data_IF_975262463596
#
_entry.id   IF_975262463596
#
_cell.length_a   1.000
_cell.length_b   1.000
_cell.length_c   1.000
_cell.angle_alpha   90.00
_cell.angle_beta   90.00
_cell.angle_gamma   90.00
#
_symmetry.space_group_name_H-M   'P 1'
#
loop_
_entity.id
_entity.type
_entity.pdbx_description
1 polymer ?
#
# COMPACT_ATOMS: atom_id res chain seq x y z
N UNK A 1 56.29 7.84 14.66
CA UNK A 1 54.55 7.53 15.46
C UNK A 1 53.40 9.09 14.46
N UNK A 2 52.90 7.91 13.38
CA UNK A 2 52.11 8.41 12.58
C UNK A 2 50.88 8.00 13.56
N UNK A 3 50.11 8.78 13.95
CA UNK A 3 48.71 8.52 14.45
C UNK A 3 47.75 7.99 13.08
N UNK A 4 47.42 7.24 12.93
CA UNK A 4 46.41 6.53 12.24
C UNK A 4 44.95 7.01 12.63
N UNK A 5 44.18 8.58 12.57
CA UNK A 5 42.90 8.32 12.84
C UNK A 5 42.29 7.73 11.65
N UNK A 6 41.56 6.74 12.77
CA UNK A 6 40.68 6.05 11.93
C UNK A 6 39.55 7.04 12.40
N UNK A 7 38.85 7.46 10.82
CA UNK A 7 38.09 8.53 10.56
C UNK A 7 36.52 7.19 10.73
N UNK A 8 35.84 6.98 11.72
CA UNK A 8 34.54 6.79 11.47
C UNK A 8 33.55 7.20 10.76
N UNK A 9 33.46 6.67 9.71
CA UNK A 9 32.76 7.20 8.76
C UNK A 9 31.04 6.63 9.76
N UNK A 10 30.78 7.79 10.61
CA UNK A 10 29.19 7.42 10.86
C UNK A 10 28.81 6.96 9.48
N UNK A 11 28.12 6.01 9.43
CA UNK A 11 27.15 6.09 8.24
C UNK A 11 26.06 6.46 8.40
N UNK A 12 25.10 7.70 7.91
CA UNK A 12 24.29 8.48 8.32
C UNK A 12 22.91 7.83 7.72
N UNK A 13 22.10 7.46 8.38
CA UNK A 13 21.07 6.66 8.52
C UNK A 13 20.04 7.36 6.93
N UNK A 14 20.30 6.44 5.93
CA UNK A 14 20.01 6.65 4.92
C UNK A 14 17.65 6.88 4.71
N UNK A 15 17.55 5.84 5.33
CA UNK A 15 15.66 6.08 5.25
C UNK A 15 15.37 5.44 6.67
N UNK A 16 13.99 6.50 6.79
CA UNK A 16 13.18 5.95 8.15
C UNK A 16 11.89 5.42 7.39
N UNK A 17 11.30 3.87 7.83
CA UNK A 17 9.79 3.88 6.80
C UNK A 17 8.92 4.21 8.62
N UNK A 18 7.76 5.11 7.81
CA UNK A 18 6.84 4.86 9.46
C UNK A 18 5.76 4.22 8.92
N UNK A 19 5.52 3.50 9.73
CA UNK A 19 3.82 2.50 9.52
C UNK A 19 3.03 3.26 10.41
N UNK A 20 2.12 3.68 9.84
CA UNK A 20 1.01 3.66 10.82
C UNK A 20 -0.05 3.04 10.85
N UNK A 21 -0.16 2.34 11.86
CA UNK A 21 -1.28 1.04 12.27
C UNK A 21 -2.57 1.57 13.21
N UNK A 22 -3.79 0.95 12.51
CA UNK A 22 -4.77 0.41 13.31
C UNK A 22 -5.75 0.01 13.24
N UNK A 23 -5.67 -1.57 13.95
CA UNK A 23 -6.97 -2.08 13.82
C UNK A 23 -6.55 -3.34 12.47
N UNK A 24 -5.45 -3.71 12.30
CA UNK A 24 -5.22 -4.39 11.02
C UNK A 24 -3.61 -5.29 12.06
N UNK A 25 -3.52 -5.96 12.64
CA UNK A 25 -2.35 -6.94 13.21
C UNK A 25 -1.61 -7.93 12.11
N UNK A 26 -2.45 -8.40 11.10
CA UNK A 26 -2.05 -10.06 11.18
C UNK A 26 -1.54 -8.85 9.25
N UNK A 27 -1.85 -7.92 9.12
CA UNK A 27 -1.45 -7.37 7.63
C UNK A 27 -0.18 -5.99 8.19
N UNK A 28 -0.02 -6.06 9.20
CA UNK A 28 0.89 -5.00 10.22
C UNK A 28 2.55 -6.22 10.23
N UNK A 29 1.85 -7.51 10.32
CA UNK A 29 2.66 -8.42 10.97
C UNK A 29 3.53 -8.39 9.34
N UNK A 30 2.75 -8.75 8.21
CA UNK A 30 3.26 -9.30 6.76
C UNK A 30 4.03 -7.97 6.56
N UNK A 31 3.39 -6.38 6.81
CA UNK A 31 4.31 -5.50 6.25
C UNK A 31 5.36 -5.59 6.88
N UNK A 32 5.44 -5.31 7.90
CA UNK A 32 6.85 -5.26 9.23
C UNK A 32 7.84 -6.18 8.37
N UNK A 33 7.57 -7.91 7.96
CA UNK A 33 8.35 -8.42 7.93
C UNK A 33 8.95 -8.51 6.30
N UNK A 34 8.22 -8.00 5.47
CA UNK A 34 8.65 -7.31 4.15
C UNK A 34 9.49 -6.02 4.22
N UNK A 35 9.46 -5.05 4.78
CA UNK A 35 10.02 -4.23 5.35
C UNK A 35 11.60 -4.73 5.99
N UNK A 36 11.81 -4.88 6.66
CA UNK A 36 12.43 -5.58 7.40
C UNK A 36 13.99 -6.49 6.14
N UNK A 37 13.20 -7.39 5.28
CA UNK A 37 14.01 -7.67 4.32
C UNK A 37 13.93 -6.95 3.41
N UNK A 38 13.48 -6.04 3.33
CA UNK A 38 13.94 -4.97 2.02
C UNK A 38 15.07 -4.04 2.70
N UNK A 39 15.06 -3.49 3.89
CA UNK A 39 16.22 -3.07 4.61
C UNK A 39 17.27 -3.57 5.05
N UNK A 40 17.60 -5.05 4.73
CA UNK A 40 18.55 -6.02 5.39
C UNK A 40 20.12 -4.66 5.36
N UNK A 41 20.31 -4.46 4.24
CA UNK A 41 21.28 -3.89 3.76
C UNK A 41 21.45 -2.52 3.27
N UNK A 42 20.88 -1.54 4.19
CA UNK A 42 20.71 -0.45 4.55
C UNK A 42 20.14 0.18 5.76
N UNK A 43 21.21 1.41 5.77
CA UNK A 43 21.48 1.89 7.08
C UNK A 43 19.86 2.62 7.46
N UNK A 44 19.14 2.10 8.09
CA UNK A 44 17.83 2.34 8.29
C UNK A 44 17.00 2.19 9.68
N UNK A 45 15.83 3.02 9.86
CA UNK A 45 14.78 2.33 11.21
C UNK A 45 13.46 1.95 10.09
N UNK A 46 12.95 1.26 11.15
CA UNK A 46 11.41 0.83 10.96
C UNK A 46 10.67 1.78 12.48
N UNK A 47 9.73 2.48 12.32
CA UNK A 47 9.01 3.32 13.11
C UNK A 47 7.24 2.65 13.28
N UNK A 48 6.45 2.03 13.69
CA UNK A 48 5.29 2.27 14.11
C UNK A 48 4.79 2.97 14.94
N UNK A 49 3.40 3.34 13.97
CA UNK A 49 2.88 4.53 15.53
C UNK A 49 1.52 3.63 15.04
N UNK A 50 1.31 3.36 16.25
CA UNK A 50 -0.21 2.56 16.64
C UNK A 50 -1.14 3.24 17.15
N UNK A 51 -2.56 3.69 16.40
CA UNK A 51 -3.23 5.11 17.02
C UNK A 51 -4.52 3.82 17.55
N UNK A 52 -3.90 3.95 18.67
CA UNK A 52 -4.82 3.37 19.69
C UNK A 52 -6.17 2.51 19.28
N UNK A 53 -4.77 0.58 18.53
CA UNK A 53 -5.84 -0.11 17.85
C UNK A 53 -6.13 -1.11 19.41
N UNK A 54 -7.41 -1.53 19.11
CA UNK A 54 -7.87 -2.66 20.16
C UNK A 54 -7.72 -3.74 19.93
N UNK A 55 -6.84 -4.05 19.01
CA UNK A 55 -6.45 -5.67 18.28
C UNK A 55 -4.86 -5.98 18.69
N UNK A 56 -4.75 -6.96 18.67
CA UNK A 56 -3.28 -7.98 19.31
C UNK A 56 -2.15 -6.99 18.88
N UNK A 57 -2.02 -6.05 17.92
CA UNK A 57 -1.21 -4.89 16.84
C UNK A 57 -0.03 -4.82 17.79
N UNK A 58 -0.17 -4.32 19.32
CA UNK A 58 1.07 -3.70 20.28
C UNK A 58 1.67 -5.02 20.61
N UNK A 59 0.87 -6.02 21.10
CA UNK A 59 1.29 -7.14 21.53
C UNK A 59 2.12 -8.21 20.63
N UNK A 60 1.64 -7.97 19.40
CA UNK A 60 2.24 -9.10 18.77
C UNK A 60 3.67 -8.23 17.89
N UNK A 61 3.58 -6.66 18.17
CA UNK A 61 4.87 -5.89 17.76
C UNK A 61 5.80 -5.85 18.74
N UNK A 62 5.58 -5.89 19.93
CA UNK A 62 6.63 -6.16 21.04
C UNK A 62 7.27 -7.64 21.27
N UNK A 63 6.36 -8.39 21.44
CA UNK A 63 6.54 -10.22 20.82
C UNK A 63 7.36 -10.27 19.57
N UNK A 64 7.11 -10.19 18.48
CA UNK A 64 7.34 -10.68 17.08
C UNK A 64 8.92 -9.69 17.08
N UNK A 65 8.76 -8.31 17.08
CA UNK A 65 9.83 -7.23 16.33
C UNK A 65 10.21 -6.54 17.58
N UNK A 66 10.88 -6.91 18.58
CA UNK A 66 11.12 -6.31 19.75
C UNK A 66 12.23 -4.37 19.39
N UNK A 67 13.18 -5.13 18.62
CA UNK A 67 14.20 -4.45 17.51
C UNK A 67 13.54 -2.85 16.75
N UNK A 68 11.88 -3.02 16.44
CA UNK A 68 11.10 -1.68 15.98
C UNK A 68 10.89 -0.66 16.54
N UNK A 69 11.09 0.19 16.77
CA UNK A 69 10.56 1.52 17.14
C UNK A 69 9.07 1.46 17.41
N UNK A 70 8.33 1.18 18.03
CA UNK A 70 7.20 1.07 18.26
C UNK A 70 6.24 2.79 19.59
N UNK A 71 5.57 3.62 18.69
CA UNK A 71 4.69 4.56 19.01
C UNK A 71 3.28 4.11 19.55
N UNK A 72 2.79 4.11 20.74
CA UNK A 72 1.75 3.93 21.31
C UNK A 72 0.69 5.09 21.57
N UNK A 73 -0.24 5.45 20.26
CA UNK A 73 -0.73 6.76 21.12
C UNK A 73 -2.35 6.54 21.69
N UNK A 74 -2.21 7.56 22.75
CA UNK A 74 -3.70 6.80 23.63
C UNK A 74 -5.05 7.26 22.88
N UNK A 75 -5.12 7.92 21.77
CA UNK A 75 -6.28 8.10 21.15
C UNK A 75 -5.84 7.84 19.55
N UNK A 76 -6.70 7.50 18.49
CA UNK A 76 -7.03 7.35 17.44
C UNK A 76 -6.64 8.76 16.49
N UNK A 77 -5.39 8.86 16.22
CA UNK A 77 -5.47 11.09 16.02
C UNK A 77 -5.61 10.98 14.59
N UNK A 78 -6.21 10.15 13.55
CA UNK A 78 -5.91 10.20 12.43
C UNK A 78 -4.95 9.89 11.20
N UNK A 79 -4.88 9.86 10.04
CA UNK A 79 -3.60 9.35 9.24
C UNK A 79 -2.72 10.88 9.57
N UNK A 80 -2.76 12.16 9.11
CA UNK A 80 -2.39 13.14 9.00
C UNK A 80 -1.04 13.45 10.20
N UNK A 81 -2.03 13.03 11.17
CA UNK A 81 -1.07 13.30 12.74
C UNK A 81 -1.00 12.39 13.17
N UNK A 82 -0.86 11.06 12.89
CA UNK A 82 -0.23 9.67 13.29
C UNK A 82 1.11 9.07 12.64
N UNK A 83 1.23 10.14 11.25
CA UNK A 83 2.52 9.84 10.63
C UNK A 83 3.15 11.20 10.87
N UNK A 84 3.09 12.25 11.23
CA UNK A 84 3.79 13.37 11.67
C UNK A 84 4.06 13.21 12.97
N UNK A 85 3.61 12.24 13.72
CA UNK A 85 4.22 11.99 15.06
C UNK A 85 5.51 10.57 14.61
N UNK A 86 5.53 9.88 13.59
CA UNK A 86 6.71 8.94 13.38
C UNK A 86 7.69 9.53 12.54
N UNK A 87 7.24 10.82 11.93
CA UNK A 87 8.54 11.62 11.40
C UNK A 87 8.93 12.38 12.37
N UNK A 88 8.58 12.91 13.24
CA UNK A 88 9.63 13.74 14.26
C UNK A 88 10.22 12.76 15.16
N UNK A 89 10.12 11.37 15.13
CA UNK A 89 11.24 10.86 15.89
C UNK A 89 12.20 10.03 14.67
N UNK A 90 11.73 10.54 13.51
CA UNK A 90 12.80 9.54 12.62
C UNK A 90 13.98 10.34 12.62
N UNK A 91 15.13 9.92 12.12
CA UNK A 91 16.59 10.10 11.70
C UNK A 91 16.66 9.67 10.66
N UNK A 92 16.48 9.28 9.44
CA UNK A 92 16.37 8.72 7.73
C UNK A 92 16.90 10.42 7.16
N UNK A 93 17.99 9.96 6.32
CA UNK A 93 17.84 11.21 5.18
C UNK A 93 16.41 11.43 4.53
N UNK A 94 16.11 10.02 3.94
CA UNK A 94 14.52 10.33 3.64
C UNK A 94 13.66 9.27 4.46
N UNK A 95 12.69 9.68 4.34
CA UNK A 95 11.58 9.12 4.61
C UNK A 95 10.36 8.94 4.20
N UNK A 96 10.17 7.01 4.50
CA UNK A 96 8.99 6.58 3.59
C UNK A 96 7.58 6.63 4.68
N UNK A 97 6.74 7.18 3.66
CA UNK A 97 5.02 6.63 4.42
C UNK A 97 4.70 5.78 4.30
N UNK A 98 4.49 4.64 5.03
CA UNK A 98 3.62 3.32 4.40
C UNK A 98 2.83 2.76 4.79
N UNK A 99 1.77 2.34 4.23
CA UNK A 99 0.60 1.92 4.68
C UNK A 99 0.70 0.48 5.63
N UNK A 100 0.04 0.18 7.00
CA UNK A 100 0.61 -1.16 7.15
C UNK A 100 0.22 -2.56 6.78
N UNK A 101 -0.88 -2.42 5.87
CA UNK A 101 -1.59 -3.68 4.52
C UNK A 101 -0.68 -3.61 3.32
N UNK A 102 0.11 -3.25 3.12
CA UNK A 102 1.71 -3.33 2.21
C UNK A 102 2.49 -4.41 2.41
N UNK A 103 2.83 -5.16 0.83
CA UNK A 103 4.00 -5.78 1.16
C UNK A 103 4.91 -5.57 -0.03
N UNK A 104 6.25 -4.92 0.47
CA UNK A 104 7.60 -4.75 -0.37
C UNK A 104 8.43 -5.99 -1.05
N UNK A 105 8.85 -5.64 -2.39
CA UNK A 105 9.89 -6.86 -2.39
C UNK A 105 11.29 -6.01 -2.44
N UNK A 106 12.13 -7.16 -1.82
CA UNK A 106 13.39 -7.47 -1.10
C UNK A 106 14.14 -6.18 -1.83
N UNK A 107 14.25 -5.69 -3.22
CA UNK A 107 15.22 -4.33 -3.85
C UNK A 107 14.19 -3.12 -3.69
N UNK A 108 12.98 -3.38 -3.24
CA UNK A 108 12.03 -2.11 -3.31
C UNK A 108 13.13 -0.46 -2.77
N UNK A 109 13.36 -0.67 -1.48
CA UNK A 109 14.38 0.62 -1.24
C UNK A 109 15.45 0.78 -1.91
N UNK A 110 16.02 -0.15 -2.13
CA UNK A 110 17.10 0.11 -2.61
C UNK A 110 17.08 0.80 -4.16
N UNK A 111 16.07 0.22 -4.80
CA UNK A 111 15.79 0.51 -6.30
C UNK A 111 15.56 2.25 -5.90
N UNK A 112 14.30 2.36 -4.81
CA UNK A 112 13.39 4.10 -4.75
C UNK A 112 14.30 5.06 -4.34
N UNK A 113 15.84 4.43 -3.46
CA UNK A 113 17.00 5.30 -3.16
C UNK A 113 17.57 5.82 -4.79
N UNK A 114 18.50 4.82 -5.12
CA UNK A 114 18.77 5.14 -6.20
C UNK A 114 18.33 5.63 -7.17
N UNK A 115 16.96 5.56 -7.52
CA UNK A 115 16.07 6.30 -8.18
C UNK A 115 16.01 8.11 -7.65
N UNK A 116 15.60 8.36 -6.12
CA UNK A 116 15.78 9.71 -5.94
C UNK A 116 16.75 10.57 -6.25
N UNK A 117 18.16 10.01 -5.63
CA UNK A 117 19.44 10.20 -6.10
C UNK A 117 19.51 10.57 -6.91
N UNK A 118 19.36 10.22 -8.38
CA UNK A 118 19.24 10.33 -9.56
C UNK A 118 18.55 11.62 -10.12
N UNK A 119 17.39 12.10 -9.23
CA UNK A 119 16.64 13.30 -9.16
C UNK A 119 17.48 14.81 -8.98
N UNK A 120 17.29 15.64 -9.15
CA UNK A 120 18.06 16.91 -8.89
C UNK A 120 16.69 17.88 -8.04
N UNK A 121 15.59 17.60 -8.57
CA UNK A 121 14.54 18.31 -8.32
C UNK A 121 13.43 17.58 -7.52
N UNK A 122 14.00 16.68 -6.72
CA UNK A 122 13.43 15.14 -6.31
C UNK A 122 11.61 16.48 -5.44
N UNK A 123 10.87 15.85 -5.62
CA UNK A 123 9.85 15.67 -4.70
C UNK A 123 9.25 14.34 -3.58
N UNK A 124 8.04 13.94 -4.36
CA UNK A 124 7.82 12.88 -3.70
C UNK A 124 8.17 11.35 -4.82
N UNK A 125 8.43 10.30 -4.39
CA UNK A 125 8.75 9.30 -5.24
C UNK A 125 7.22 8.24 -4.39
N UNK A 126 6.43 7.58 -5.75
CA UNK A 126 5.83 6.61 -5.26
C UNK A 126 6.04 5.61 -6.21
N UNK A 127 5.37 4.40 -6.12
CA UNK A 127 5.91 3.16 -6.86
C UNK A 127 4.36 2.44 -7.68
N UNK A 128 4.64 1.56 -8.49
CA UNK A 128 3.30 0.66 -8.80
C UNK A 128 2.31 -0.25 -7.59
N UNK A 129 1.48 -0.08 -7.76
CA UNK A 129 1.00 -0.14 -6.56
C UNK A 129 -0.66 -1.55 -7.16
N UNK A 130 -0.39 -2.50 -6.87
CA UNK A 130 -1.55 -3.86 -7.56
C UNK A 130 -1.64 -4.36 -6.23
N UNK A 131 -3.17 -4.56 -6.07
CA UNK A 131 -3.95 -5.51 -5.13
C UNK A 131 -3.70 -6.45 -4.91
N UNK A 132 -4.18 -7.57 -4.27
CA UNK A 132 -4.15 -9.13 -3.75
C UNK A 132 -4.54 -10.07 -4.45
N UNK A 133 -5.07 -9.17 -5.57
CA UNK A 133 -5.17 -10.40 -6.78
C UNK A 133 -4.36 -10.00 -8.00
N UNK A 134 -3.33 -9.32 -7.87
CA UNK A 134 -2.09 -8.54 -8.87
C UNK A 134 -2.41 -7.39 -9.96
N UNK A 135 -4.16 -7.01 -9.57
CA UNK A 135 -3.85 -6.03 -10.29
C UNK A 135 -3.53 -4.56 -9.96
N UNK A 136 -3.85 -4.05 -10.66
CA UNK A 136 -2.77 -2.94 -11.39
C UNK A 136 -3.73 -1.77 -10.17
N UNK A 137 -3.55 -0.52 -9.39
CA UNK A 137 -3.98 0.24 -8.75
C UNK A 137 -3.89 1.41 -9.25
N UNK A 138 -5.01 2.27 -10.08
CA UNK A 138 -4.18 3.07 -11.11
C UNK A 138 -4.26 4.43 -9.97
N UNK A 139 -4.71 4.56 -8.11
CA UNK A 139 -4.83 6.08 -7.80
C UNK A 139 -3.02 6.18 -7.52
N UNK A 140 -2.64 4.85 -7.76
CA UNK A 140 -0.87 5.39 -7.18
C UNK A 140 -0.39 6.58 -8.35
N UNK A 141 -0.69 7.10 -8.94
CA UNK A 141 -0.53 7.77 -9.68
C UNK A 141 -1.72 8.52 -10.34
N UNK A 142 -1.60 10.24 -10.28
CA UNK A 142 -2.87 10.89 -9.79
C UNK A 142 -2.46 12.49 -10.60
N UNK A 143 -3.51 13.22 -11.46
CA UNK A 143 -3.45 14.75 -11.44
C UNK A 143 -4.00 15.08 -10.25
N UNK A 144 -3.74 16.54 -10.36
CA UNK A 144 -4.33 17.37 -9.20
C UNK A 144 -5.68 17.66 -9.49
N UNK A 145 -6.73 17.18 -8.76
CA UNK A 145 -8.47 16.96 -8.32
C UNK A 145 -8.70 18.73 -8.92
N UNK A 146 -8.15 19.55 -9.60
CA UNK A 146 -8.71 20.44 -9.90
C UNK A 146 -10.25 20.40 -10.43
N UNK A 147 -11.15 21.06 -10.16
CA UNK A 147 -12.73 21.15 -10.14
C UNK A 147 -13.27 20.43 -11.73
N UNK A 148 -12.60 20.77 -12.83
CA UNK A 148 -12.46 20.15 -13.73
C UNK A 148 -12.28 18.87 -14.06
N UNK A 149 -11.01 18.33 -13.34
CA UNK A 149 -10.43 16.91 -13.56
C UNK A 149 -11.19 16.14 -12.28
N UNK A 150 -11.99 16.92 -11.57
CA UNK A 150 -13.77 16.30 -10.86
C UNK A 150 -14.57 15.95 -11.67
N UNK A 151 -14.78 16.92 -12.23
CA UNK A 151 -16.00 17.10 -13.41
C UNK A 151 -16.07 15.72 -14.09
N UNK A 152 -14.71 15.44 -14.71
CA UNK A 152 -14.32 14.63 -15.44
C UNK A 152 -14.80 13.12 -15.27
N UNK A 153 -13.91 13.05 -14.08
CA UNK A 153 -14.14 12.02 -13.33
C UNK A 153 -15.76 11.60 -12.94
N UNK A 154 -16.42 12.66 -12.51
CA UNK A 154 -17.51 12.22 -12.13
C UNK A 154 -18.48 11.68 -13.37
N UNK A 155 -18.76 12.63 -14.27
CA UNK A 155 -19.24 12.27 -15.67
C UNK A 155 -18.48 11.15 -16.32
N UNK A 156 -17.41 10.80 -15.69
CA UNK A 156 -17.09 9.26 -16.51
C UNK A 156 -16.18 9.93 -18.12
N UNK A 157 -16.39 10.99 -18.26
CA UNK A 157 -15.43 11.97 -19.64
C UNK A 157 -13.62 11.18 -19.65
N UNK A 158 -13.16 10.68 -18.49
CA UNK A 158 -11.56 10.53 -18.60
C UNK A 158 -11.74 9.14 -18.87
N UNK A 159 -12.99 8.16 -19.30
CA UNK A 159 -13.12 6.77 -19.69
C UNK A 159 -13.04 7.06 -21.32
N UNK A 160 -13.89 7.79 -21.74
CA UNK A 160 -14.14 8.05 -23.26
C UNK A 160 -12.72 8.59 -23.69
N UNK A 161 -12.16 9.26 -22.85
CA UNK A 161 -10.96 10.27 -23.99
C UNK A 161 -9.39 9.93 -22.86
N UNK A 162 -9.24 8.71 -22.58
CA UNK A 162 -8.54 8.27 -21.24
C UNK A 162 -6.62 9.05 -22.06
N UNK A 163 -6.27 9.05 -22.94
CA UNK A 163 -5.58 9.55 -23.38
C UNK A 163 -5.16 11.03 -23.62
N UNK A 164 -6.01 11.52 -23.54
CA UNK A 164 -6.29 13.03 -23.69
C UNK A 164 -5.62 13.25 -22.23
N UNK A 165 -4.68 14.30 -22.27
CA UNK A 165 -3.83 15.64 -21.55
C UNK A 165 -4.52 16.25 -20.56
N UNK A 166 -5.95 16.11 -21.13
CA UNK A 166 -6.86 17.25 -20.37
C UNK A 166 -8.38 16.68 -19.29
N UNK A 167 -8.56 14.99 -20.37
CA UNK A 167 -9.89 14.66 -19.84
C UNK A 167 -8.75 13.27 -18.74
N UNK A 168 -8.12 13.14 -19.19
CA UNK A 168 -7.29 11.52 -18.82
C UNK A 168 -6.62 12.33 -17.32
N UNK A 169 -6.75 12.89 -16.97
CA UNK A 169 -5.55 13.72 -15.69
C UNK A 169 -5.77 13.09 -14.25
N UNK A 170 -7.23 12.73 -14.22
CA UNK A 170 -7.58 12.26 -12.89
C UNK A 170 -6.71 10.95 -12.67
N UNK A 171 -6.17 9.96 -13.69
CA UNK A 171 -5.16 8.71 -13.21
C UNK A 171 -3.94 9.22 -13.99
N UNK A 172 -3.72 10.22 -14.22
CA UNK A 172 -2.37 10.37 -15.16
C UNK A 172 -2.47 9.35 -16.35
N UNK A 173 -3.42 9.19 -17.00
CA UNK A 173 -3.26 8.16 -17.96
C UNK A 173 -2.12 8.47 -19.16
N UNK A 174 -1.79 9.38 -19.35
CA UNK A 174 -0.44 10.10 -20.29
C UNK A 174 0.74 9.42 -19.75
N UNK A 175 0.36 8.62 -18.76
CA UNK A 175 1.55 7.87 -18.25
C UNK A 175 1.13 6.37 -18.01
N UNK A 176 1.89 5.51 -18.57
CA UNK A 176 1.31 3.63 -18.63
C UNK A 176 1.74 3.20 -17.11
N UNK A 177 1.02 2.15 -16.86
CA UNK A 177 1.09 1.50 -15.50
C UNK A 177 2.58 0.80 -15.24
N UNK A 178 3.43 0.41 -16.92
CA UNK A 178 5.50 0.25 -16.99
C UNK A 178 5.83 1.37 -16.85
N UNK A 179 5.24 2.35 -16.81
CA UNK A 179 6.24 3.73 -17.47
C UNK A 179 6.62 4.54 -15.69
N UNK A 180 7.76 5.06 -15.97
CA UNK A 180 8.16 5.89 -15.22
C UNK A 180 8.06 7.00 -15.51
N UNK A 181 7.21 8.20 -14.81
CA UNK A 181 7.05 9.75 -15.01
C UNK A 181 7.15 10.81 -14.03
N UNK A 182 7.19 11.83 -14.56
CA UNK A 182 6.34 12.61 -13.48
C UNK A 182 4.86 13.30 -13.34
N UNK A 183 4.48 12.95 -12.13
CA UNK A 183 2.88 12.81 -11.89
C UNK A 183 2.48 14.13 -10.81
N UNK A 184 1.37 14.35 -10.86
CA UNK A 184 0.68 15.46 -9.67
C UNK A 184 0.86 15.16 -8.25
N UNK A 185 0.18 14.03 -8.40
CA UNK A 185 -0.31 12.99 -7.15
C UNK A 185 -0.01 11.86 -6.65
N UNK A 186 0.83 11.62 -5.18
CA UNK A 186 0.67 10.23 -5.60
C UNK A 186 -0.48 9.58 -4.26
N UNK A 187 -0.51 8.55 -4.26
CA UNK A 187 -1.06 7.84 -2.95
C UNK A 187 -0.31 7.92 -1.97
N UNK A 188 -0.75 8.22 -0.26
CA UNK A 188 -0.51 7.95 0.75
C UNK A 188 0.33 6.69 1.29
N UNK A 189 -0.08 5.25 0.46
CA UNK A 189 0.01 3.82 0.31
C UNK A 189 1.55 3.32 0.55
N UNK A 190 2.47 4.24 -0.05
CA UNK A 190 3.78 4.23 -0.35
C UNK A 190 4.06 6.12 -0.88
N UNK A 191 5.01 6.60 -0.01
CA UNK A 191 5.46 7.84 -0.33
C UNK A 191 6.91 7.81 0.24
N UNK A 192 7.88 7.80 -0.76
CA UNK A 192 9.12 8.69 -0.34
C UNK A 192 9.90 10.03 -0.63
N UNK A 193 10.06 11.04 0.10
CA UNK A 193 11.36 11.58 0.12
C UNK A 193 11.98 12.35 0.86
N UNK A 194 12.94 13.32 0.83
CA UNK A 194 13.72 13.57 2.12
C UNK A 194 13.01 13.95 3.07
N UNK A 195 13.54 14.05 4.25
CA UNK A 195 12.62 14.33 5.53
C UNK A 195 12.71 15.73 5.62
N UNK A 196 13.94 16.34 5.31
CA UNK A 196 14.09 18.01 5.32
C UNK A 196 12.95 18.78 3.86
N UNK A 197 12.40 17.78 3.23
CA UNK A 197 11.51 18.58 2.27
C UNK A 197 10.26 18.48 3.10
N UNK A 198 9.76 16.87 3.73
CA UNK A 198 8.82 16.87 4.18
C UNK A 198 8.39 18.11 5.47
N UNK A 199 9.34 18.04 6.21
CA UNK A 199 9.37 19.50 7.25
C UNK A 199 9.29 21.07 6.87
N UNK A 200 9.95 21.11 5.68
CA UNK A 200 9.81 22.21 4.72
C UNK A 200 8.39 22.63 4.54
N UNK A 201 7.49 21.75 3.84
CA UNK A 201 6.12 22.04 3.53
C UNK A 201 5.11 21.76 4.28
N UNK A 202 5.61 21.34 5.64
CA UNK A 202 4.84 21.43 7.21
C UNK A 202 4.01 19.68 7.34
N UNK A 203 4.87 18.83 6.63
CA UNK A 203 4.17 17.71 6.77
C UNK A 203 2.82 17.77 6.28
N UNK A 204 2.00 16.61 6.79
CA UNK A 204 0.69 16.58 6.31
C UNK A 204 -0.10 17.39 7.51
N UNK A 205 -1.17 17.99 6.93
CA UNK A 205 -1.93 19.25 7.62
C UNK A 205 -3.28 18.24 8.47
N UNK A 206 -3.02 18.44 9.96
CA UNK A 206 -3.83 17.83 10.75
C UNK A 206 -5.00 18.04 11.27
N UNK A 207 -5.38 18.83 10.20
CA UNK A 207 -6.69 19.12 10.06
C UNK A 207 -7.70 18.34 8.81
N UNK A 208 -6.55 17.93 8.56
CA UNK A 208 -7.65 16.90 7.79
C UNK A 208 -7.35 15.33 8.56
N UNK A 209 -8.48 14.76 8.53
CA UNK A 209 -8.16 13.52 9.36
C UNK A 209 -7.69 11.92 8.04
N UNK A 210 -8.06 12.23 7.36
CA UNK A 210 -8.05 10.94 6.15
C UNK A 210 -8.77 11.50 4.87
N UNK A 211 -7.75 11.07 3.71
CA UNK A 211 -8.73 10.78 2.73
C UNK A 211 -7.95 11.89 1.46
N UNK A 212 -7.64 13.18 1.82
CA UNK A 212 -6.86 14.30 1.20
C UNK A 212 -5.76 14.29 1.64
N UNK A 213 -5.03 13.58 2.64
CA UNK A 213 -3.99 14.26 3.12
C UNK A 213 -2.95 13.76 2.25
N UNK A 214 -3.08 13.05 1.25
CA UNK A 214 -1.56 12.45 0.09
C UNK A 214 -1.84 13.48 -0.94
N UNK A 215 -2.86 13.96 -1.52
CA UNK A 215 -3.25 15.12 -2.44
C UNK A 215 -2.64 16.18 -1.60
N UNK A 216 -2.93 16.34 -0.86
CA UNK A 216 -2.44 17.91 -0.01
C UNK A 216 -1.23 17.58 0.24
N UNK A 217 -0.06 16.70 0.54
CA UNK A 217 0.91 16.69 0.54
C UNK A 217 1.59 16.69 -1.18
N UNK A 218 0.87 16.20 -1.37
CA UNK A 218 1.58 16.19 -2.70
C UNK A 218 1.48 17.58 -3.86
N UNK A 219 0.73 18.11 -2.90
CA UNK A 219 0.20 19.65 -3.92
C UNK A 219 1.22 20.60 -3.39
N UNK A 220 1.35 20.62 -2.19
CA UNK A 220 2.21 21.58 -0.80
C UNK A 220 3.58 21.01 -1.98
N UNK A 221 4.28 20.32 -1.98
CA UNK A 221 5.38 19.45 -2.56
C UNK A 221 5.51 20.33 -3.92
N UNK A 222 4.34 20.03 -4.82
CA UNK A 222 4.33 20.66 -6.12
C UNK A 222 4.54 22.52 -6.23
N UNK A 223 3.95 22.86 -5.20
CA UNK A 223 4.35 24.31 -4.66
C UNK A 223 5.33 24.74 -4.03
N UNK A 224 6.43 24.06 -3.65
CA UNK A 224 7.71 24.27 -3.25
C UNK A 224 8.34 24.00 -4.40
N UNK A 225 7.76 23.89 -5.62
CA UNK A 225 8.54 23.73 -6.75
C UNK A 225 9.64 22.39 -6.98
N UNK A 226 8.96 21.05 -6.43
CA UNK A 226 9.65 20.12 -6.72
C UNK A 226 8.64 19.21 -7.44
N UNK A 227 9.26 18.61 -8.16
CA UNK A 227 8.22 17.84 -9.00
C UNK A 227 8.46 15.65 -8.34
N UNK A 228 7.17 15.15 -8.26
CA UNK A 228 6.93 14.22 -7.87
C UNK A 228 7.02 12.86 -8.72
N UNK A 229 7.10 11.72 -8.61
CA UNK A 229 7.49 10.76 -9.26
C UNK A 229 6.66 9.55 -9.60
N UNK A 230 6.26 8.74 -10.24
CA UNK A 230 5.59 7.71 -9.94
C UNK A 230 6.81 6.75 -11.08
N UNK A 231 7.68 5.86 -9.90
CA UNK A 231 8.32 5.02 -10.58
C UNK A 231 8.06 3.43 -10.27
N UNK A 232 7.79 2.75 -11.18
CA UNK A 232 7.00 1.19 -11.79
C UNK A 232 7.80 0.39 -11.66
N UNK A 233 9.31 0.04 -11.48
CA UNK A 233 10.25 -0.96 -11.23
C UNK A 233 10.29 -1.14 -10.19
N UNK A 234 9.29 -0.65 -9.00
CA UNK A 234 9.28 -1.04 -8.08
C UNK A 234 7.41 -1.53 -7.84
N UNK A 235 7.34 -2.31 -7.36
CA UNK A 235 6.07 -3.13 -7.27
C UNK A 235 5.63 -3.06 -5.87
N UNK A 236 4.91 -2.42 -5.80
CA UNK A 236 4.40 -3.37 -3.95
C UNK A 236 2.62 -3.18 -4.08
N UNK A 237 2.58 -4.70 -3.22
CA UNK A 237 1.33 -4.76 -3.23
C UNK A 237 0.59 -3.93 -2.29
N UNK A 238 -0.51 -3.64 -2.02
CA UNK A 238 -1.72 -3.07 -1.22
C UNK A 238 -2.75 -3.79 -1.61
N UNK A 239 -3.32 -4.08 0.26
CA UNK A 239 -4.37 -5.13 0.27
C UNK A 239 -5.25 -4.42 0.10
N UNK A 240 -5.53 -2.98 0.65
CA UNK A 240 -6.32 -1.92 0.95
C UNK A 240 -7.71 -2.28 1.18
N UNK A 241 -8.66 -1.43 1.90
CA UNK A 241 -9.45 -1.70 3.02
C UNK A 241 -9.70 -2.04 4.42
N UNK A 242 -8.29 -3.00 4.71
CA UNK A 242 -7.98 -3.10 5.89
C UNK A 242 -8.82 -2.42 7.24
N UNK A 243 -7.78 -1.08 6.84
CA UNK A 243 -8.27 0.31 8.10
C UNK A 243 -9.66 0.89 8.10
N UNK A 244 -10.30 0.56 6.77
CA UNK A 244 -11.37 1.40 6.08
C UNK A 244 -12.61 0.66 6.12
N UNK A 245 -13.54 1.01 7.03
CA UNK A 245 -14.83 0.38 6.57
C UNK A 245 -15.53 1.13 5.29
N UNK A 246 -16.18 0.78 4.54
CA UNK A 246 -16.86 1.70 3.64
C UNK A 246 -18.26 1.65 4.01
N UNK A 247 -18.62 2.61 4.88
CA UNK A 247 -20.11 2.81 5.80
C UNK A 247 -20.55 4.11 5.60
N UNK A 248 -20.88 4.45 6.00
CA UNK A 248 -22.26 5.98 5.84
C UNK A 248 -20.93 7.02 6.38
N UNK A 249 -20.11 6.95 6.99
CA UNK A 249 -19.43 7.76 8.13
C UNK A 249 -18.01 7.97 7.01
N UNK A 250 -17.43 6.68 5.63
CA UNK A 250 -16.64 7.04 5.00
C UNK A 250 -17.10 8.21 4.21
N UNK A 251 -18.36 8.47 4.01
CA UNK A 251 -19.04 9.21 2.65
C UNK A 251 -18.93 10.46 3.29
N UNK A 252 -19.12 10.95 4.29
CA UNK A 252 -18.65 11.95 4.95
C UNK A 252 -17.51 12.31 5.14
N UNK A 253 -16.61 11.44 5.50
CA UNK A 253 -15.34 11.79 5.68
C UNK A 253 -14.32 11.68 4.33
N UNK A 254 -15.12 11.43 3.17
CA UNK A 254 -14.59 11.63 1.72
C UNK A 254 -15.22 13.07 1.57
N UNK A 255 -16.53 13.45 1.94
CA UNK A 255 -16.80 14.74 1.37
C UNK A 255 -16.33 15.98 2.27
N UNK A 256 -16.01 15.87 3.75
CA UNK A 256 -15.20 16.69 4.35
C UNK A 256 -13.84 16.72 4.12
N UNK A 257 -12.99 16.11 3.70
CA UNK A 257 -11.69 15.69 3.28
C UNK A 257 -11.82 16.60 1.75
N UNK A 258 -12.17 16.11 0.98
CA UNK A 258 -12.48 17.33 -0.64
C UNK A 258 -12.48 18.72 -0.09
N UNK A 259 -13.78 19.23 0.75
CA UNK A 259 -13.89 20.09 1.47
C UNK A 259 -12.81 20.94 2.03
N UNK A 260 -12.18 20.15 2.38
CA UNK A 260 -10.76 20.83 3.62
C UNK A 260 -9.38 20.86 2.14
N UNK A 261 -9.37 20.17 0.79
CA UNK A 261 -8.38 20.62 0.48
C UNK A 261 -8.90 21.42 -0.91
N UNK A 262 -10.14 21.52 -1.10
CA UNK A 262 -10.71 22.91 -2.10
C UNK A 262 -10.57 24.55 -1.41
N UNK A 263 -11.18 24.14 0.30
CA UNK A 263 -11.44 25.09 0.74
C UNK A 263 -9.64 25.93 0.84
N UNK A 264 -8.64 24.95 1.53
CA UNK A 264 -7.18 25.15 1.67
C UNK A 264 -6.43 25.85 0.10
N UNK A 265 -6.64 25.65 -0.84
CA UNK A 265 -5.91 25.46 -2.47
C UNK A 265 -6.63 26.13 -3.59
N UNK A 266 -8.01 26.47 -3.76
CA UNK A 266 -8.56 27.31 -4.57
C UNK A 266 -9.57 28.03 -3.90
N UNK A 267 -9.72 29.50 -4.71
CA UNK A 267 -10.91 30.39 -4.60
C UNK A 267 -11.86 29.89 -4.23
N UNK A 268 -12.99 29.98 -2.94
CA UNK A 268 -14.14 29.80 -3.08
C UNK A 268 -14.91 30.37 -3.75
N UNK A 269 -15.91 29.08 -4.62
CA UNK A 269 -16.84 29.15 -5.69
C UNK A 269 -18.24 28.64 -5.33
N UNK A 270 -19.09 29.31 -5.07
CA UNK A 270 -20.66 28.73 -4.94
C UNK A 270 -20.58 27.43 -6.30
N UNK A 271 -20.54 28.39 -7.22
CA UNK A 271 -20.94 27.29 -8.48
C UNK A 271 -20.34 25.85 -8.26
N UNK A 272 -18.71 25.93 -7.90
CA UNK A 272 -18.07 24.82 -7.10
C UNK A 272 -18.94 23.95 -6.26
N UNK A 273 -19.10 24.39 -5.21
CA UNK A 273 -19.67 23.82 -4.18
C UNK A 273 -21.09 23.43 -4.27
N UNK A 274 -22.04 24.25 -4.96
CA UNK A 274 -23.17 23.53 -5.80
C UNK A 274 -22.96 21.73 -6.41
N UNK A 275 -22.02 22.10 -7.63
CA UNK A 275 -21.57 21.44 -8.49
C UNK A 275 -20.69 19.92 -7.22
N UNK A 276 -20.12 19.85 -6.59
CA UNK A 276 -19.54 19.06 -5.83
C UNK A 276 -21.01 18.24 -5.07
N UNK A 277 -21.89 19.43 -4.69
CA UNK A 277 -22.60 18.49 -3.92
C UNK A 277 -23.63 17.43 -4.46
N UNK A 278 -23.68 18.51 -5.93
CA UNK A 278 -24.54 17.68 -6.92
C UNK A 278 -23.92 16.36 -7.42
N UNK A 279 -22.55 16.20 -7.56
CA UNK A 279 -21.68 15.33 -7.95
C UNK A 279 -21.82 13.82 -6.70
N UNK A 280 -21.57 14.70 -5.74
CA UNK A 280 -21.74 13.88 -4.33
C UNK A 280 -23.10 12.82 -3.93
N UNK A 281 -23.86 13.35 -4.48
CA UNK A 281 -25.32 13.11 -4.63
C UNK A 281 -25.62 11.84 -5.59
N UNK A 282 -25.31 12.45 -7.03
CA UNK A 282 -25.13 11.60 -8.47
C UNK A 282 -24.51 10.53 -8.07
N UNK A 283 -23.44 10.43 -7.55
CA UNK A 283 -22.33 9.43 -6.85
C UNK A 283 -23.21 8.84 -6.04
N UNK A 284 -23.40 8.90 -4.79
CA UNK A 284 -24.16 8.17 -4.10
C UNK A 284 -25.79 7.64 -4.33
N UNK A 285 -26.39 7.62 -5.55
CA UNK A 285 -27.07 7.10 -6.31
C UNK A 285 -26.37 5.83 -6.72
N UNK A 286 -25.90 6.10 -7.74
CA UNK A 286 -25.25 5.67 -8.41
C UNK A 286 -24.63 3.92 -7.91
N UNK A 287 -23.56 4.69 -6.23
CA UNK A 287 -22.83 3.45 -5.46
C UNK A 287 -23.86 2.43 -4.74
N UNK A 288 -25.48 2.92 -4.66
CA UNK A 288 -26.43 1.91 -4.30
C UNK A 288 -26.45 0.50 -4.93
N UNK A 289 -25.92 0.50 -6.50
CA UNK A 289 -25.40 -0.36 -7.06
C UNK A 289 -24.23 -1.82 -7.59
N UNK A 290 -23.41 -0.79 -5.98
CA UNK A 290 -22.38 -1.80 -6.32
C UNK A 290 -22.99 -3.62 -5.54
N UNK A 291 -22.44 -4.66 -6.23
CA UNK A 291 -22.71 -5.96 -5.84
C UNK A 291 -22.05 -5.91 -4.79
N UNK A 292 -22.90 -6.92 -3.48
CA UNK A 292 -22.37 -7.17 -2.91
C UNK A 292 -21.15 -8.74 -3.38
N UNK A 293 -19.62 -8.60 -3.05
CA UNK A 293 -18.65 -9.16 -3.53
C UNK A 293 -19.08 -10.77 -3.12
N UNK A 294 -19.53 -11.36 -4.61
CA UNK A 294 -19.85 -12.86 -4.41
C UNK A 294 -18.47 -13.81 -3.74
N UNK A 295 -18.43 -14.27 -2.45
CA UNK A 295 -16.91 -14.80 -1.89
C UNK A 295 -17.03 -16.04 -3.42
N UNK A 296 -16.09 -15.75 -4.12
CA UNK A 296 -15.87 -17.31 -4.82
C UNK A 296 -15.43 -18.39 -4.22
N UNK A 297 -16.29 -19.62 -4.45
CA UNK A 297 -16.27 -21.00 -4.17
C UNK A 297 -14.42 -21.23 -4.86
N UNK A 298 -13.64 -21.41 -3.68
CA UNK A 298 -12.46 -22.16 -4.15
C UNK A 298 -12.37 -23.33 -4.52
N UNK A 299 -12.04 -24.10 -5.44
CA UNK A 299 -12.39 -25.51 -5.73
C UNK A 299 -10.88 -26.18 -5.17
N UNK A 300 -9.95 -25.73 -6.08
CA UNK A 300 -8.40 -26.35 -5.69
C UNK A 300 -7.59 -25.36 -4.92
N UNK A 301 -6.71 -25.75 -3.88
CA UNK A 301 -5.43 -25.45 -3.38
C UNK A 301 -4.28 -25.69 -3.77
N UNK A 302 -3.16 -24.62 -3.88
CA UNK A 302 -2.07 -25.17 -4.16
C UNK A 302 -1.22 -24.69 -3.18
N UNK A 303 -0.52 -25.03 -2.71
CA UNK A 303 0.63 -24.68 -1.70
C UNK A 303 2.19 -24.73 -2.54
N UNK A 304 2.81 -23.43 -2.73
CA UNK A 304 4.20 -23.37 -2.95
C UNK A 304 5.03 -23.45 -1.76
N UNK A 305 5.83 -24.87 -1.25
CA UNK A 305 6.03 -25.26 -0.84
C UNK A 305 6.83 -26.58 -0.62
N UNK A 306 7.73 -27.03 -0.24
CA UNK A 306 8.56 -28.41 -0.20
C UNK A 306 8.49 -29.39 1.54
N UNK A 307 7.42 -28.19 2.19
CA UNK A 307 7.08 -29.15 3.35
C UNK A 307 6.34 -29.87 3.58
N UNK A 308 6.54 -30.72 3.62
CA UNK A 308 5.21 -32.24 3.75
C UNK A 308 4.48 -32.24 4.97
N UNK A 309 4.84 -31.58 6.13
CA UNK A 309 4.07 -31.15 7.13
C UNK A 309 3.23 -29.93 7.22
N UNK A 310 3.35 -28.95 6.30
CA UNK A 310 2.72 -27.59 6.35
C UNK A 310 1.29 -27.89 5.49
N UNK A 311 1.89 -28.66 3.93
CA UNK A 311 0.85 -29.10 3.51
C UNK A 311 -0.24 -30.54 4.25
N UNK A 312 0.12 -30.79 5.02
CA UNK A 312 -0.73 -32.02 5.81
C UNK A 312 -1.90 -31.07 6.69
N UNK A 313 -1.35 -30.19 7.53
CA UNK A 313 -1.72 -29.12 8.39
C UNK A 313 -2.88 -28.35 7.68
N UNK A 314 -2.48 -27.71 6.17
CA UNK A 314 -3.02 -26.77 5.69
C UNK A 314 -3.93 -27.46 5.01
N UNK A 315 -4.23 -28.92 4.34
CA UNK A 315 -5.36 -29.95 4.03
C UNK A 315 -6.16 -29.85 5.15
N UNK A 316 -6.07 -30.30 6.40
CA UNK A 316 -6.67 -30.83 7.83
C UNK A 316 -7.57 -29.09 7.88
N UNK A 317 -6.69 -28.14 7.80
CA UNK A 317 -7.01 -26.50 8.29
C UNK A 317 -8.50 -26.44 6.89
N UNK A 318 -8.12 -26.93 6.10
CA UNK A 318 -8.63 -26.30 5.03
C UNK A 318 -10.22 -27.38 4.44
N UNK A 319 -9.91 -28.72 5.20
CA UNK A 319 -10.89 -29.54 4.65
C UNK A 319 -10.92 -30.09 3.04
N UNK A 320 -9.87 -29.56 2.37
CA UNK A 320 -10.08 -29.57 1.18
C UNK A 320 -8.35 -30.24 0.61
N UNK A 321 -8.53 -30.69 -0.23
CA UNK A 321 -6.70 -31.51 -0.59
C UNK A 321 -5.97 -30.35 -1.05
N UNK A 322 -4.68 -30.24 -1.09
CA UNK A 322 -3.70 -29.05 -1.07
C UNK A 322 -2.84 -29.37 -2.16
N UNK A 323 -2.71 -29.55 -3.20
CA UNK A 323 -1.32 -29.80 -4.28
C UNK A 323 -0.39 -28.96 -3.46
N UNK A 324 0.78 -29.86 -3.24
CA UNK A 324 2.15 -29.37 -2.89
C UNK A 324 2.92 -28.76 -4.38
N UNK A 325 3.27 -27.93 -4.64
CA UNK A 325 4.41 -27.53 -5.97
C UNK A 325 5.58 -26.56 -5.31
N UNK A 326 6.11 -27.51 -6.00
CA UNK A 326 7.77 -27.56 -6.04
C UNK A 326 8.35 -25.72 -6.00
N UNK A 327 9.15 -25.59 -5.98
CA UNK A 327 9.80 -23.90 -5.60
C UNK A 327 10.16 -23.27 -6.86
N UNK A 328 10.07 -23.77 -8.11
CA UNK A 328 9.78 -23.11 -9.61
C UNK A 328 8.52 -22.58 -9.86
N UNK A 329 8.43 -21.47 -9.26
CA UNK A 329 6.98 -21.08 -9.36
C UNK A 329 6.54 -20.67 -10.73
N UNK A 330 7.27 -20.06 -11.33
CA UNK A 330 6.93 -20.18 -13.23
C UNK A 330 6.29 -20.92 -13.73
N UNK A 331 7.16 -21.86 -13.80
CA UNK A 331 6.99 -23.17 -14.45
C UNK A 331 6.07 -23.74 -13.93
N UNK A 332 5.90 -23.90 -12.81
CA UNK A 332 4.72 -24.67 -12.13
C UNK A 332 3.07 -24.12 -11.84
N UNK A 333 3.26 -22.64 -11.61
CA UNK A 333 2.10 -21.68 -12.82
C UNK A 333 1.47 -21.64 -13.79
N UNK A 334 2.64 -22.34 -15.05
CA UNK A 334 2.20 -22.17 -16.28
C UNK A 334 1.34 -23.63 -16.65
N UNK A 335 1.86 -24.45 -15.55
CA UNK A 335 1.55 -25.91 -15.74
C UNK A 335 0.50 -26.13 -14.87
N UNK A 336 -0.15 -25.24 -13.97
CA UNK A 336 -1.68 -24.86 -13.39
C UNK A 336 -2.38 -24.62 -14.23
N UNK A 337 -2.68 -25.40 -15.55
CA UNK A 337 -3.55 -24.44 -16.57
C UNK A 337 -4.76 -24.59 -16.02
N UNK A 338 -5.88 -23.77 -16.09
CA UNK A 338 -7.38 -24.56 -15.54
C UNK A 338 -7.89 -24.98 -16.23
N UNK A 339 -8.38 -25.59 -15.98
CA UNK A 339 -9.50 -26.66 -16.64
C UNK A 339 -10.78 -25.55 -16.71
N UNK A 340 -11.39 -24.80 -17.58
CA UNK A 340 -12.07 -24.30 -17.79
C UNK A 340 -13.36 -23.88 -16.45
N UNK A 341 -13.10 -23.06 -16.24
CA UNK A 341 -13.88 -22.58 -14.57
C UNK A 341 -13.74 -22.92 -13.45
N UNK A 342 -12.88 -23.73 -12.86
CA UNK A 342 -11.98 -23.99 -11.98
C UNK A 342 -11.59 -22.56 -10.85
N UNK A 343 -11.69 -22.49 -9.89
CA UNK A 343 -11.19 -21.49 -8.83
C UNK A 343 -9.52 -21.90 -8.27
N UNK A 344 -8.90 -21.78 -8.25
CA UNK A 344 -7.19 -22.53 -7.29
C UNK A 344 -7.27 -20.76 -6.45
N UNK A 345 -6.99 -21.47 -5.74
CA UNK A 345 -6.08 -20.76 -4.79
C UNK A 345 -4.84 -20.80 -4.31
N UNK A 346 -3.95 -19.67 -4.65
CA UNK A 346 -2.34 -19.55 -4.31
C UNK A 346 -1.78 -19.58 -3.40
N UNK A 347 -1.23 -20.40 -2.19
CA UNK A 347 -0.69 -19.93 -1.03
C UNK A 347 0.93 -20.31 -1.58
N UNK A 348 1.44 -18.89 -0.93
CA UNK A 348 2.63 -18.82 -0.91
C UNK A 348 3.24 -19.14 0.08
N UNK A 349 4.12 -19.95 0.64
CA UNK A 349 5.39 -20.17 1.62
C UNK A 349 6.32 -19.18 1.55
N UNK A 350 6.38 -18.15 2.54
CA UNK A 350 7.49 -17.25 2.67
C UNK A 350 8.31 -17.52 3.41
N UNK A 351 8.25 -18.71 4.35
CA UNK A 351 9.71 -18.90 4.59
C UNK A 351 11.24 -19.94 3.45
N UNK A 352 10.49 -19.86 2.47
CA UNK A 352 11.18 -20.22 1.50
C UNK A 352 11.24 -19.61 -0.08
N UNK A 353 9.83 -18.97 -0.22
CA UNK A 353 9.76 -18.07 -1.38
C UNK A 353 10.43 -15.79 -1.10
N UNK A 354 10.82 -15.94 -1.83
CA UNK A 354 11.04 -13.92 -1.29
C UNK A 354 9.82 -13.52 -1.41
N UNK A 355 9.86 -12.16 -1.00
CA UNK A 355 8.59 -11.27 -1.17
C UNK A 355 8.68 -10.69 -2.64
N UNK A 356 9.46 -10.72 -3.66
CA UNK A 356 9.59 -10.07 -4.88
C UNK A 356 9.41 -11.36 -6.04
N UNK A 357 9.53 -12.53 -5.79
CA UNK A 357 9.32 -13.89 -6.17
C UNK A 357 7.20 -13.76 -5.94
N UNK A 358 7.27 -13.75 -5.09
CA UNK A 358 5.45 -13.50 -5.07
C UNK A 358 4.94 -12.31 -5.37
N UNK A 359 5.26 -11.47 -5.14
CA UNK A 359 4.80 -10.04 -5.99
C UNK A 359 4.99 -10.01 -7.58
N UNK A 360 5.85 -10.07 -8.21
CA UNK A 360 6.11 -11.04 -9.10
C UNK A 360 5.21 -11.80 -9.82
N UNK A 361 4.83 -12.82 -8.97
CA UNK A 361 3.70 -13.81 -9.63
C UNK A 361 2.31 -13.44 -9.54
N UNK A 362 2.06 -12.40 -8.33
CA UNK A 362 0.56 -12.10 -8.49
C UNK A 362 0.29 -11.29 -9.80
N UNK A 363 1.32 -10.71 -10.09
CA UNK A 363 1.37 -9.37 -11.21
C UNK A 363 1.42 -10.43 -12.45
N UNK A 364 2.05 -11.35 -12.61
CA UNK A 364 2.05 -11.91 -14.35
C UNK A 364 0.45 -12.87 -14.16
N UNK A 365 0.50 -13.74 -13.19
CA UNK A 365 -0.75 -14.56 -13.32
C UNK A 365 -2.18 -13.54 -12.55
N UNK A 366 -2.38 -12.49 -12.78
CA UNK A 366 -3.41 -12.00 -12.32
C UNK A 366 -4.29 -11.78 -13.41
N UNK A 367 -5.45 -11.73 -13.14
CA UNK A 367 -7.03 -12.67 -14.05
C UNK A 367 -6.65 -13.73 -15.34
N UNK A 368 -5.88 -14.66 -14.25
CA UNK A 368 -6.07 -15.81 -14.76
C UNK A 368 -6.74 -16.95 -14.01
N UNK A 369 -7.56 -16.48 -13.41
CA UNK A 369 -8.50 -17.69 -12.35
C UNK A 369 -8.00 -18.19 -11.14
N UNK A 370 -6.85 -17.67 -10.80
CA UNK A 370 -6.32 -17.53 -9.71
C UNK A 370 -6.56 -16.55 -8.62
N UNK A 371 -6.81 -16.99 -7.22
CA UNK A 371 -6.63 -16.67 -5.87
C UNK A 371 -5.13 -16.60 -5.21
N UNK A 372 -4.57 -15.60 -4.75
CA UNK A 372 -3.61 -15.16 -3.41
C UNK A 372 -3.36 -15.74 -2.36
N UNK A 373 -3.09 -15.91 -1.34
CA UNK A 373 -2.39 -15.87 -0.52
C UNK A 373 -0.84 -16.08 0.28
N UNK A 374 -0.64 -15.36 1.13
CA UNK A 374 0.63 -15.56 1.87
C UNK A 374 0.61 -16.11 3.10
N UNK A 375 1.62 -17.13 3.32
CA UNK A 375 1.86 -17.58 4.56
C UNK A 375 2.65 -17.04 5.15
N UNK A 376 3.27 -16.19 5.91
CA UNK A 376 4.48 -15.03 6.52
C UNK A 376 5.24 -15.95 6.96
N UNK A 377 6.84 -15.44 6.88
CA UNK A 377 7.60 -16.61 7.59
C UNK A 377 7.45 -16.27 8.89
N UNK A 378 7.63 -17.59 9.41
CA UNK A 378 7.77 -18.27 11.36
C UNK A 378 6.28 -17.45 11.38
N UNK A 379 5.50 -17.71 10.91
CA UNK A 379 3.91 -16.90 11.60
C UNK A 379 3.06 -18.29 11.56
N UNK A 380 1.92 -18.43 12.24
CA UNK A 380 0.77 -19.73 12.40
C UNK A 380 -0.26 -19.01 11.74
N UNK A 381 -0.41 -18.42 10.43
CA UNK A 381 -1.61 -17.93 10.06
C UNK A 381 -1.33 -17.50 8.44
N UNK A 382 -2.64 -17.70 7.58
CA UNK A 382 -2.15 -17.40 6.02
C UNK A 382 -3.00 -16.07 5.39
N UNK A 383 -2.74 -15.16 4.97
CA UNK A 383 -3.79 -13.98 4.63
C UNK A 383 -3.30 -13.77 2.98
N UNK A 384 -4.16 -12.90 2.63
CA UNK A 384 -4.39 -12.20 1.70
C UNK A 384 -5.46 -11.91 1.04
N UNK A 385 -6.00 -10.90 -0.02
CA UNK A 385 -7.09 -10.41 -0.27
C UNK A 385 -7.93 -11.00 -2.32
N UNK A 386 -8.96 -11.12 -2.02
CA UNK A 386 -9.08 -11.44 -2.95
C UNK A 386 -10.09 -10.42 -3.86
N UNK A 387 -10.28 -9.03 -3.05
CA UNK A 387 -11.01 -7.67 -3.42
C UNK A 387 -10.29 -6.70 -3.09
N UNK A 388 -9.89 -5.60 -3.85
CA UNK A 388 -9.45 -4.40 -3.20
C UNK A 388 -10.66 -3.40 -2.44
N UNK A 389 -12.05 -4.13 -2.46
CA UNK A 389 -13.11 -3.35 -2.07
C UNK A 389 -13.29 -3.83 -0.96
N UNK A 390 -13.04 -5.35 -0.34
CA UNK A 390 -13.30 -6.25 0.78
C UNK A 390 -11.80 -6.63 1.63
N UNK A 391 -12.65 -6.83 3.11
CA UNK A 391 -11.46 -6.77 4.32
C UNK A 391 -10.68 -7.99 3.64
N UNK A 392 -9.58 -8.25 3.58
CA UNK A 392 -9.01 -9.94 3.52
C UNK A 392 -9.15 -10.85 4.27
N UNK A 393 -8.80 -11.38 3.96
CA UNK A 393 -9.08 -13.38 4.89
C UNK A 393 -7.66 -13.10 4.82
N UNK A 394 -8.21 -13.91 7.14
CA UNK A 394 -7.10 -14.53 7.41
C UNK A 394 -7.34 -16.00 8.47
N UNK A 395 -6.60 -16.59 7.59
CA UNK A 395 -6.56 -18.09 8.00
C UNK A 395 -5.47 -18.87 9.35
N UNK A 396 -5.90 -18.90 10.51
CA UNK A 396 -5.05 -19.46 11.31
C UNK A 396 -4.49 -20.93 11.26
N UNK A 397 -3.49 -21.20 11.29
CA UNK A 397 -2.93 -22.20 11.25
C UNK A 397 -2.99 -22.89 12.91
N UNK A 398 -3.38 -22.53 13.69
CA UNK A 398 -3.73 -22.99 15.09
C UNK A 398 -4.80 -23.57 15.26
N UNK A 399 -4.34 -25.32 15.30
CA UNK A 399 -5.87 -25.73 15.92
C UNK A 399 -5.94 -25.26 17.31
N UNK A 400 -6.97 -24.78 17.99
CA UNK A 400 -7.26 -24.77 19.03
C UNK A 400 -7.34 -25.90 19.90
N UNK A 401 -6.21 -26.35 20.93
CA UNK A 401 -6.45 -27.27 21.64
C UNK A 401 -8.03 -27.32 22.35
N UNK A 402 -8.74 -28.03 21.97
CA UNK A 402 -9.96 -28.67 22.16
C UNK A 402 -9.74 -28.96 23.85
#
# INVERSE_FOLDING_TARGET
MRTDEVIHYICAMQISVIILNYNVCYFLELCVLSVQKALENIESEIIVVDNNSSDDSCAMMKRRFPEVSLIENKTNAGFPKGNNIGVAQSKGEYVCILNPDTVVAEDTFEKILAFAESKTNLGIVGCKLIDGTGNFLPECKRGVPTPFVAFTKVTGLYKVFPKSRRFGKYYAEHLEENQTGKVDILVGAFMVMKRDLYLEVGGFDENCFMYSDDIDLSYMVLKAGRSNYYFHESVVVHYKGESTVRDGLYMKRFRDAMHFFYSKHFKKSILFDVFMSIGAFLFSLFKKSQAVTIKRKIDRYSLFSTDKNLVLKVENLLGKKVVMTDSTVENSLNSLTNKAGENIEIIFDNNQLSFKSIINSLERFRNKGFTFKILPQKSDFIIGSNSSNDRGEVIALKIDKV
#
